data_IF_395965639857
#
_entry.id   IF_395965639857
#
_cell.length_a   1.000
_cell.length_b   1.000
_cell.length_c   1.000
_cell.angle_alpha   90.00
_cell.angle_beta   90.00
_cell.angle_gamma   90.00
#
_symmetry.space_group_name_H-M   'P 1'
#
loop_
_entity.id
_entity.type
_entity.pdbx_description
1 polymer ?
#
# COMPACT_ATOMS: atom_id res chain seq x y z
N UNK A 1 -19.96 52.32 -18.90
CA UNK A 1 -18.70 52.55 -19.62
C UNK A 1 -17.88 53.49 -19.04
N UNK A 2 -16.11 53.12 -18.48
CA UNK A 2 -15.12 53.60 -17.72
C UNK A 2 -15.36 54.47 -16.62
N UNK A 3 -14.81 54.11 -15.53
CA UNK A 3 -13.45 54.11 -14.97
C UNK A 3 -12.90 55.52 -14.16
N UNK A 4 -12.85 55.22 -13.22
CA UNK A 4 -11.79 55.91 -12.08
C UNK A 4 -11.61 55.34 -10.88
N UNK A 5 -10.51 54.65 -9.94
CA UNK A 5 -10.28 54.99 -8.59
C UNK A 5 -10.10 56.71 -8.33
N UNK A 6 -10.04 57.10 -6.97
CA UNK A 6 -9.21 57.57 -6.06
C UNK A 6 -8.99 57.02 -5.18
N UNK A 7 -7.19 57.02 -4.67
CA UNK A 7 -6.47 57.24 -3.64
C UNK A 7 -6.16 58.03 -2.98
N UNK A 8 -5.09 58.31 -2.07
CA UNK A 8 -5.42 58.17 -0.68
C UNK A 8 -4.94 59.97 -0.15
N UNK A 9 -5.70 60.35 0.76
CA UNK A 9 -5.27 61.69 1.60
C UNK A 9 -3.51 61.29 2.25
N UNK A 10 -2.43 62.27 2.42
CA UNK A 10 -1.06 62.02 2.82
C UNK A 10 -1.26 63.01 3.62
N UNK A 11 -0.15 62.89 5.17
CA UNK A 11 0.33 63.80 6.16
C UNK A 11 1.40 62.96 6.42
N UNK A 12 2.55 63.22 6.51
CA UNK A 12 3.26 64.30 7.13
C UNK A 12 3.37 64.49 8.75
N UNK A 13 4.37 64.21 9.10
CA UNK A 13 6.01 63.63 9.30
C UNK A 13 6.61 63.77 10.97
N UNK A 14 7.33 63.24 11.03
CA UNK A 14 8.25 63.52 11.96
C UNK A 14 9.41 62.28 12.36
N UNK A 15 10.31 62.34 11.95
CA UNK A 15 11.77 61.16 12.36
C UNK A 15 12.07 62.05 13.40
N UNK A 16 12.30 60.37 14.36
CA UNK A 16 13.42 60.70 15.20
C UNK A 16 13.63 58.94 15.91
N UNK A 17 15.25 59.19 15.61
CA UNK A 17 16.03 57.87 15.76
C UNK A 17 16.27 57.93 17.53
N UNK A 18 15.97 56.73 17.53
CA UNK A 18 17.06 55.93 18.95
C UNK A 18 16.60 54.62 19.33
N UNK A 19 16.98 53.46 18.77
CA UNK A 19 17.82 52.74 18.93
C UNK A 19 17.90 52.02 20.27
N UNK A 20 17.64 51.00 20.41
CA UNK A 20 18.26 49.52 21.02
C UNK A 20 17.75 48.36 20.54
N UNK A 21 18.44 47.57 20.83
CA UNK A 21 18.47 45.93 20.20
C UNK A 21 17.81 45.13 21.93
N UNK A 22 16.96 44.99 21.73
CA UNK A 22 16.12 43.55 22.79
C UNK A 22 15.86 42.50 21.52
N UNK A 23 17.06 41.12 21.54
CA UNK A 23 16.56 40.21 21.50
C UNK A 23 15.72 39.11 22.79
N UNK A 24 14.72 38.76 22.84
CA UNK A 24 13.94 37.38 23.40
C UNK A 24 13.12 36.56 22.46
N UNK A 25 13.96 35.40 22.39
CA UNK A 25 13.55 34.47 22.10
C UNK A 25 12.78 33.89 22.75
N UNK A 26 11.63 32.82 22.58
CA UNK A 26 11.09 31.50 23.01
C UNK A 26 9.88 31.45 23.74
N UNK A 27 8.60 30.89 23.46
CA UNK A 27 7.88 31.04 24.18
C UNK A 27 6.72 29.95 23.56
N UNK A 28 6.81 28.92 23.00
CA UNK A 28 5.53 28.15 22.90
C UNK A 28 3.99 28.18 23.27
N UNK A 29 3.44 28.01 21.46
CA UNK A 29 2.13 27.90 21.85
C UNK A 29 2.31 26.43 20.88
N UNK A 30 1.67 24.86 21.35
CA UNK A 30 1.84 23.85 20.99
C UNK A 30 0.91 23.70 19.54
N UNK A 31 0.17 23.05 19.12
CA UNK A 31 -0.46 22.68 18.08
C UNK A 31 -0.21 22.51 16.67
N UNK A 32 0.91 21.33 16.75
CA UNK A 32 1.25 20.64 15.65
C UNK A 32 0.39 19.14 16.28
N UNK A 33 -0.54 19.27 15.05
CA UNK A 33 -0.89 17.46 15.51
C UNK A 33 -0.10 17.02 14.88
N UNK A 34 0.17 16.27 15.87
CA UNK A 34 1.52 15.18 15.24
C UNK A 34 0.84 13.90 13.90
N UNK A 35 1.23 14.44 12.64
CA UNK A 35 0.98 13.18 11.89
C UNK A 35 2.00 11.97 12.40
N UNK A 36 1.25 11.43 13.13
CA UNK A 36 1.52 9.66 12.99
C UNK A 36 1.56 9.49 11.68
N UNK A 37 2.88 9.37 11.66
CA UNK A 37 3.50 8.43 10.53
C UNK A 37 2.92 7.48 11.22
N UNK A 38 2.43 6.20 10.21
CA UNK A 38 1.94 5.32 10.34
C UNK A 38 3.29 4.36 10.84
N UNK A 39 3.51 3.73 12.09
CA UNK A 39 4.79 2.97 12.29
C UNK A 39 4.28 1.94 11.71
N UNK A 40 4.50 1.61 10.49
CA UNK A 40 4.81 0.37 9.34
C UNK A 40 6.09 -0.23 10.65
N UNK A 41 5.77 -1.05 11.40
CA UNK A 41 6.53 -1.95 12.38
C UNK A 41 7.22 -2.73 11.42
N UNK A 42 8.79 -2.76 11.34
CA UNK A 42 8.98 -3.62 10.23
C UNK A 42 8.96 -5.23 10.45
N UNK A 43 8.70 -5.82 9.23
CA UNK A 43 8.47 -7.09 9.31
C UNK A 43 8.60 -8.12 10.31
N UNK A 44 8.05 -8.29 11.28
CA UNK A 44 8.09 -8.84 12.88
C UNK A 44 7.16 -9.59 13.12
N UNK A 45 7.07 -10.63 13.71
CA UNK A 45 6.44 -12.09 13.95
C UNK A 45 5.06 -12.34 13.64
N UNK A 46 4.31 -11.80 12.26
CA UNK A 46 3.47 -12.63 12.47
C UNK A 46 3.42 -14.33 12.91
N UNK A 47 2.53 -14.80 13.68
CA UNK A 47 2.49 -15.92 13.94
C UNK A 47 1.36 -16.66 12.74
N UNK A 48 1.53 -17.14 11.44
CA UNK A 48 1.30 -18.13 10.98
C UNK A 48 0.68 -18.70 11.93
N UNK A 49 -0.40 -19.68 12.29
CA UNK A 49 -0.44 -21.13 12.73
C UNK A 49 0.90 -22.25 12.10
N UNK A 50 -0.24 -23.32 11.83
CA UNK A 50 0.23 -24.64 11.21
C UNK A 50 0.37 -24.07 9.90
N UNK A 51 1.97 -23.39 9.67
CA UNK A 51 2.05 -23.27 7.93
C UNK A 51 3.37 -23.59 7.81
N UNK A 52 4.18 -24.02 6.61
CA UNK A 52 5.49 -24.16 6.42
C UNK A 52 6.21 -22.75 6.65
N UNK A 53 7.36 -23.25 7.32
CA UNK A 53 8.18 -21.69 7.27
C UNK A 53 8.43 -20.93 6.10
N UNK A 54 8.45 -21.44 4.72
CA UNK A 54 8.54 -20.93 3.37
C UNK A 54 7.15 -20.09 3.33
N UNK A 55 6.01 -20.59 3.79
CA UNK A 55 4.63 -19.26 3.32
C UNK A 55 4.61 -18.51 4.74
N UNK A 56 5.59 -19.02 5.78
CA UNK A 56 5.44 -17.96 7.32
C UNK A 56 6.60 -16.45 6.32
N UNK A 57 8.07 -16.97 5.64
CA UNK A 57 8.82 -16.11 5.42
C UNK A 57 8.38 -14.90 4.17
N UNK A 58 7.36 -15.64 3.24
CA UNK A 58 6.71 -15.67 1.91
C UNK A 58 5.54 -13.88 2.73
N UNK A 59 5.06 -14.43 3.63
CA UNK A 59 3.80 -13.32 3.75
C UNK A 59 5.14 -12.03 4.91
N UNK A 60 6.14 -12.12 5.10
CA UNK A 60 7.08 -11.58 5.70
C UNK A 60 7.53 -10.44 4.90
N UNK A 61 7.42 -10.73 3.28
CA UNK A 61 8.08 -9.80 2.33
C UNK A 61 7.04 -8.55 2.45
N UNK A 62 8.11 -7.30 2.34
CA UNK A 62 7.55 -6.10 3.21
C UNK A 62 6.95 -5.83 1.58
N UNK A 63 5.49 -5.29 1.67
CA UNK A 63 5.05 -4.68 0.30
C UNK A 63 5.43 -3.55 -0.77
N UNK A 64 6.39 -2.95 0.18
CA UNK A 64 7.01 -1.75 -0.35
C UNK A 64 8.45 -2.48 -1.89
N UNK A 65 8.62 -3.93 -1.27
CA UNK A 65 9.67 -4.51 -1.92
C UNK A 65 9.17 -5.21 -3.32
N UNK A 66 7.61 -5.38 -3.64
CA UNK A 66 6.57 -5.42 -4.36
C UNK A 66 6.34 -4.81 -5.46
N UNK A 67 5.59 -3.57 -4.77
CA UNK A 67 6.15 -1.97 -5.42
C UNK A 67 6.09 -0.83 -4.47
N UNK A 68 7.02 -0.46 -5.33
CA UNK A 68 7.79 0.97 -4.53
C UNK A 68 6.62 2.05 -3.75
N UNK A 69 5.33 1.98 -4.17
CA UNK A 69 4.16 2.92 -4.26
C UNK A 69 3.94 2.45 -2.51
N UNK A 70 3.73 1.14 -2.19
CA UNK A 70 3.44 0.44 -1.07
C UNK A 70 4.33 0.96 0.07
N UNK A 71 3.82 1.18 1.18
CA UNK A 71 4.59 1.15 2.38
C UNK A 71 5.58 0.26 2.91
N UNK A 72 6.27 0.24 3.91
CA UNK A 72 7.10 -0.87 4.52
C UNK A 72 6.68 -1.82 5.63
N UNK A 73 5.06 -2.19 5.40
CA UNK A 73 5.14 -2.86 6.13
C UNK A 73 4.43 -4.22 5.39
N UNK A 74 4.62 -5.39 6.40
CA UNK A 74 4.40 -7.01 5.59
C UNK A 74 3.36 -6.81 4.45
N UNK A 75 3.24 -7.90 3.55
CA UNK A 75 2.22 -8.07 2.61
C UNK A 75 0.95 -8.97 3.35
N UNK A 76 1.30 -9.59 4.23
CA UNK A 76 0.01 -10.16 5.12
C UNK A 76 -0.62 -8.92 6.00
N UNK A 77 0.12 -8.09 6.93
CA UNK A 77 -0.52 -6.91 6.84
C UNK A 77 -1.38 -6.34 6.21
N UNK A 78 -0.50 -5.43 5.09
CA UNK A 78 -0.76 -4.88 4.15
C UNK A 78 -2.31 -5.37 3.36
N UNK A 79 -2.46 -6.42 3.33
CA UNK A 79 -3.96 -7.16 2.72
C UNK A 79 -4.63 -7.21 3.74
N UNK A 80 -4.52 -7.61 4.83
CA UNK A 80 -5.59 -7.56 5.63
C UNK A 80 -6.18 -6.20 6.29
N UNK A 81 -5.04 -5.12 6.04
CA UNK A 81 -5.52 -3.94 6.37
C UNK A 81 -6.43 -2.75 5.13
N UNK A 82 -6.00 -3.72 3.88
CA UNK A 82 -6.74 -3.12 2.29
C UNK A 82 -7.85 -3.99 2.27
N UNK A 83 -8.22 -5.27 2.71
CA UNK A 83 -9.19 -5.66 2.76
C UNK A 83 -10.14 -5.52 3.73
N UNK A 84 -9.44 -5.32 4.84
CA UNK A 84 -10.41 -5.25 6.41
C UNK A 84 -11.16 -6.85 6.83
N UNK A 85 -10.45 -7.46 6.86
CA UNK A 85 -10.32 -8.64 7.32
C UNK A 85 -8.81 -9.75 7.56
N UNK A 86 -8.92 -10.33 8.35
CA UNK A 86 -8.13 -11.57 8.74
C UNK A 86 -8.01 -12.74 7.60
N UNK A 87 -9.15 -12.96 7.37
CA UNK A 87 -9.69 -14.17 6.33
C UNK A 87 -8.85 -14.23 5.43
N UNK A 88 -7.69 -14.58 5.16
CA UNK A 88 -6.95 -15.20 3.99
C UNK A 88 -6.56 -16.72 4.18
N UNK A 89 -6.78 -17.04 2.81
CA UNK A 89 -5.91 -18.35 2.90
C UNK A 89 -4.69 -18.44 1.75
N UNK A 90 -4.01 -18.84 2.12
CA UNK A 90 -2.73 -18.64 2.01
C UNK A 90 -1.93 -19.63 1.20
N UNK A 91 -1.29 -19.89 -0.07
CA UNK A 91 -0.63 -21.11 -0.31
C UNK A 91 1.06 -19.95 -1.14
N UNK A 92 1.93 -21.56 -1.36
CA UNK A 92 2.67 -21.07 -2.81
C UNK A 92 2.11 -22.16 -3.54
N UNK A 93 2.07 -21.79 -4.87
CA UNK A 93 2.11 -22.40 -6.14
C UNK A 93 3.09 -21.94 -6.92
N UNK A 94 3.14 -22.58 -8.17
CA UNK A 94 3.66 -22.31 -9.52
C UNK A 94 3.44 -20.78 -9.85
N UNK A 95 4.23 -19.97 -10.30
CA UNK A 95 3.83 -18.95 -11.06
C UNK A 95 2.95 -18.79 -12.08
N UNK A 96 3.66 -19.83 -13.56
CA UNK A 96 2.79 -20.64 -14.38
C UNK A 96 1.71 -21.03 -14.41
N UNK A 97 0.75 -20.07 -15.61
CA UNK A 97 0.05 -21.36 -16.23
C UNK A 97 0.21 -22.48 -16.81
N UNK A 98 -0.58 -23.49 -16.39
CA UNK A 98 -0.35 -24.43 -17.11
C UNK A 98 -0.01 -24.27 -18.43
N UNK A 99 1.07 -24.59 -19.35
CA UNK A 99 1.54 -23.91 -20.48
C UNK A 99 1.48 -25.46 -21.30
N UNK A 100 0.62 -24.82 -22.28
CA UNK A 100 -0.10 -26.22 -23.52
C UNK A 100 1.26 -27.09 -23.88
N UNK A 101 2.53 -26.40 -24.20
CA UNK A 101 4.04 -26.89 -24.26
C UNK A 101 4.52 -27.40 -22.71
N UNK A 102 4.98 -28.42 -22.36
CA UNK A 102 5.85 -28.87 -21.86
C UNK A 102 7.65 -28.05 -21.65
N UNK A 103 7.16 -27.20 -20.97
CA UNK A 103 8.79 -26.72 -20.24
C UNK A 103 9.69 -27.64 -20.06
N UNK A 104 10.90 -27.65 -20.38
CA UNK A 104 11.85 -28.60 -20.42
C UNK A 104 11.79 -28.93 -18.67
N UNK A 105 11.96 -30.74 -18.49
CA UNK A 105 11.87 -30.81 -16.80
C UNK A 105 12.88 -30.65 -15.82
N UNK A 106 13.94 -29.90 -16.87
CA UNK A 106 14.56 -29.13 -15.27
C UNK A 106 14.51 -27.65 -15.68
N UNK A 107 13.68 -27.18 -15.76
CA UNK A 107 13.60 -25.94 -15.35
C UNK A 107 13.19 -25.53 -13.99
N UNK A 108 13.62 -24.69 -13.25
CA UNK A 108 13.42 -24.29 -12.05
C UNK A 108 12.22 -23.43 -12.17
N UNK A 109 11.17 -23.82 -11.85
CA UNK A 109 10.03 -22.85 -11.75
C UNK A 109 9.42 -21.65 -10.75
N UNK A 110 9.25 -20.84 -12.02
CA UNK A 110 8.93 -19.27 -10.09
C UNK A 110 7.48 -19.86 -9.20
N UNK A 111 7.92 -19.55 -7.61
CA UNK A 111 7.27 -19.86 -6.86
C UNK A 111 6.58 -18.62 -6.62
N UNK A 112 5.11 -18.79 -6.56
CA UNK A 112 4.15 -17.46 -6.07
C UNK A 112 3.76 -17.84 -4.81
N UNK A 113 3.61 -16.57 -3.99
CA UNK A 113 3.12 -16.43 -3.09
C UNK A 113 1.21 -16.10 -3.74
N UNK A 114 -0.20 -17.02 -2.92
CA UNK A 114 -0.76 -16.61 -3.39
C UNK A 114 -2.24 -16.51 -2.07
N UNK A 115 -2.64 -15.45 -2.11
CA UNK A 115 -3.42 -14.79 -1.25
C UNK A 115 -4.83 -14.46 -1.79
N UNK A 116 -5.84 -15.34 -1.22
CA UNK A 116 -7.52 -14.89 -1.55
C UNK A 116 -7.90 -15.16 -0.20
N UNK A 117 -9.15 -14.17 -0.26
CA UNK A 117 -9.62 -13.69 0.77
C UNK A 117 -10.67 -13.12 0.06
N UNK A 118 -11.95 -13.31 1.35
CA UNK A 118 -12.90 -12.28 0.87
C UNK A 118 -13.71 -11.49 2.28
N UNK A 119 -14.35 -10.70 1.92
CA UNK A 119 -15.33 -9.44 2.85
C UNK A 119 -16.67 -10.32 3.41
N UNK A 120 -16.96 -9.78 4.01
CA UNK A 120 -18.23 -10.10 4.88
C UNK A 120 -19.63 -9.60 3.55
N UNK A 121 -18.97 -8.83 2.73
CA UNK A 121 -19.94 -8.51 1.98
C UNK A 121 -19.67 -8.72 0.83
N UNK A 122 -19.29 -10.09 0.76
CA UNK A 122 -19.16 -10.98 -0.62
C UNK A 122 -18.03 -10.37 -2.01
N UNK A 123 -17.38 -9.37 -1.40
CA UNK A 123 -16.32 -9.31 -2.26
C UNK A 123 -15.09 -9.72 -2.14
N UNK A 124 -14.53 -10.46 -3.46
CA UNK A 124 -13.49 -11.86 -3.27
C UNK A 124 -12.10 -10.79 -3.66
N UNK A 125 -11.37 -11.09 -3.28
CA UNK A 125 -9.74 -10.65 -3.77
C UNK A 125 -8.67 -12.00 -3.36
N UNK A 126 -8.00 -12.19 -5.27
CA UNK A 126 -7.03 -12.86 -5.52
C UNK A 126 -5.93 -12.14 -5.80
N UNK A 127 -4.37 -12.15 -5.17
CA UNK A 127 -3.34 -11.76 -5.26
C UNK A 127 -2.44 -13.21 -5.61
N UNK A 128 -1.47 -13.13 -7.00
CA UNK A 128 -0.61 -13.89 -7.21
C UNK A 128 1.02 -12.86 -7.09
N UNK A 129 2.18 -13.15 -5.77
CA UNK A 129 3.19 -12.17 -5.90
C UNK A 129 4.00 -13.50 -6.31
N UNK A 130 4.98 -13.77 -7.22
CA UNK A 130 6.36 -14.64 -7.34
C UNK A 130 7.01 -13.65 -6.23
N UNK A 131 7.49 -15.00 -5.41
CA UNK A 131 8.31 -14.76 -4.23
C UNK A 131 9.54 -15.66 -4.51
N UNK A 132 9.72 -16.22 -5.33
CA UNK A 132 11.17 -17.45 -5.46
C UNK A 132 10.83 -18.12 -6.81
N UNK A 133 11.18 -19.23 -6.10
CA UNK A 133 11.68 -20.24 -7.28
C UNK A 133 11.43 -22.04 -6.96
N UNK A 134 11.06 -23.10 -7.06
CA UNK A 134 10.64 -24.23 -6.46
C UNK A 134 11.81 -24.31 -5.66
N UNK A 135 13.19 -24.41 -6.22
CA UNK A 135 14.44 -24.47 -5.45
C UNK A 135 14.73 -23.87 -3.49
N UNK A 136 14.42 -22.17 -4.25
CA UNK A 136 14.38 -21.42 -3.38
C UNK A 136 13.27 -21.01 -2.87
N UNK A 137 11.95 -20.71 -2.45
CA UNK A 137 10.48 -20.71 -2.50
C UNK A 137 10.25 -19.46 -2.08
N UNK A 138 11.68 -18.71 -1.39
CA UNK A 138 11.81 -17.05 -0.95
C UNK A 138 12.92 -16.27 -1.50
N UNK A 139 12.96 -16.36 -2.73
CA UNK A 139 14.69 -15.45 -2.74
C UNK A 139 14.16 -14.57 -4.03
N UNK A 140 15.67 -13.51 -4.43
CA UNK A 140 15.26 -12.89 -5.77
C UNK A 140 14.37 -11.40 -5.33
N UNK A 141 14.54 -10.42 -5.69
CA UNK A 141 13.25 -9.51 -6.03
C UNK A 141 12.09 -9.92 -5.84
N UNK A 142 11.03 -9.60 -5.40
CA UNK A 142 9.50 -9.88 -5.33
C UNK A 142 8.87 -9.28 -6.16
N UNK A 143 7.41 -9.91 -6.96
CA UNK A 143 6.98 -9.10 -7.91
C UNK A 143 5.32 -9.68 -8.19
N UNK A 144 4.94 -8.30 -8.74
CA UNK A 144 3.00 -8.81 -8.70
C UNK A 144 3.41 -9.09 -9.71
N UNK A 145 2.12 -10.27 -9.77
CA UNK A 145 1.72 -10.90 -11.03
C UNK A 145 0.61 -10.89 -11.70
N UNK A 146 -0.13 -10.72 -10.56
CA UNK A 146 -1.62 -10.80 -10.91
C UNK A 146 -2.73 -10.56 -9.69
N UNK A 147 -3.72 -9.84 -9.72
CA UNK A 147 -4.62 -9.67 -8.80
C UNK A 147 -5.40 -9.29 -9.41
N UNK A 148 -6.95 -9.57 -8.67
CA UNK A 148 -8.15 -9.34 -9.40
C UNK A 148 -8.82 -9.35 -7.69
N UNK A 149 -10.36 -8.32 -8.05
CA UNK A 149 -11.13 -8.12 -6.99
C UNK A 149 -12.50 -8.94 -7.86
N UNK A 150 -13.01 -9.23 -7.32
CA UNK A 150 -14.82 -10.05 -7.69
C UNK A 150 -15.66 -9.76 -6.19
N UNK A 151 -17.01 -8.88 -7.19
CA UNK A 151 -18.01 -8.92 -6.15
C UNK A 151 -19.38 -8.47 -6.84
N UNK A 152 -20.43 -8.57 -6.73
CA UNK A 152 -21.84 -8.07 -7.08
C UNK A 152 -21.79 -8.08 -8.24
N UNK A 153 -21.67 -8.99 -8.88
CA UNK A 153 -21.80 -9.28 -10.67
C UNK A 153 -20.20 -8.43 -11.24
N UNK A 154 -19.57 -7.83 -10.57
CA UNK A 154 -18.27 -7.16 -11.16
C UNK A 154 -17.04 -8.01 -11.24
N UNK A 155 -15.78 -8.22 -12.01
CA UNK A 155 -14.87 -8.60 -11.90
C UNK A 155 -13.72 -7.63 -12.52
N UNK A 156 -13.14 -6.98 -11.82
CA UNK A 156 -11.89 -6.01 -11.92
C UNK A 156 -10.41 -6.61 -11.76
N UNK A 157 -9.70 -6.97 -12.82
CA UNK A 157 -8.24 -7.06 -12.77
C UNK A 157 -7.07 -5.58 -12.21
N UNK A 158 -6.65 -5.96 -11.64
CA UNK A 158 -5.62 -5.18 -11.21
C UNK A 158 -4.22 -5.12 -11.26
N UNK A 159 -3.66 -4.62 -12.15
CA UNK A 159 -2.17 -4.08 -13.00
C UNK A 159 -1.10 -4.14 -12.13
N UNK A 160 -1.58 -3.43 -10.88
CA UNK A 160 -0.25 -3.52 -9.87
C UNK A 160 -0.75 -3.21 -8.22
N UNK A 161 -0.53 -3.64 -7.58
CA UNK A 161 -0.33 -3.83 -5.99
C UNK A 161 -1.36 -2.63 -5.61
N UNK A 162 -0.61 -1.34 -5.68
CA UNK A 162 -1.03 -0.26 -5.36
C UNK A 162 -2.54 0.18 -5.79
N UNK A 163 -2.77 -0.45 -6.89
CA UNK A 163 -4.18 -0.34 -6.98
C UNK A 163 -5.16 -0.70 -6.68
N UNK A 164 -4.92 -1.77 -5.83
CA UNK A 164 -6.16 -2.75 -5.43
C UNK A 164 -6.98 -2.37 -4.41
N UNK A 165 -6.68 -1.15 -3.76
CA UNK A 165 -7.66 -0.01 -3.00
C UNK A 165 -8.85 0.25 -3.72
N UNK A 166 -8.30 0.87 -5.17
CA UNK A 166 -9.43 1.59 -5.88
C UNK A 166 -9.87 0.52 -6.84
N UNK A 167 -9.53 -0.20 -7.03
CA UNK A 167 -10.17 -1.75 -7.38
C UNK A 167 -11.49 -2.33 -6.65
N UNK A 168 -11.33 -2.33 -5.24
CA UNK A 168 -12.28 -3.03 -4.08
C UNK A 168 -13.36 -1.53 -4.10
N UNK A 169 -12.52 -0.55 -4.55
CA UNK A 169 -14.08 0.66 -4.15
C UNK A 169 -14.85 0.66 -5.15
N UNK A 170 -14.33 0.26 -6.84
CA UNK A 170 -14.94 0.19 -7.76
C UNK A 170 -16.20 -0.93 -7.59
N UNK A 171 -15.65 -1.79 -7.06
CA UNK A 171 -16.36 -3.46 -7.06
C UNK A 171 -17.36 -2.88 -6.12
N UNK A 172 -17.01 -2.61 -4.52
CA UNK A 172 -17.84 -2.49 -3.40
C UNK A 172 -19.20 -1.65 -4.07
N UNK A 173 -18.57 -0.39 -4.84
CA UNK A 173 -19.94 0.21 -5.54
C UNK A 173 -21.11 -0.09 -5.66
N UNK A 174 -20.60 -1.11 -6.58
CA UNK A 174 -22.25 -2.10 -7.04
C UNK A 174 -22.56 -2.62 -6.14
N UNK A 175 -22.11 -2.96 -4.77
CA UNK A 175 -23.02 -4.12 -3.87
C UNK A 175 -24.41 -3.06 -3.24
N UNK A 176 -23.92 -1.80 -3.25
CA UNK A 176 -25.11 -0.44 -2.62
C UNK A 176 -26.32 -0.42 -3.58
N UNK A 177 -26.50 -1.30 -4.38
CA UNK A 177 -27.78 -1.14 -5.62
C UNK A 177 -28.72 -2.59 -5.36
#
# INVERSE_FOLDING_TARGET
MRMRCNKPSRSRQAIRKFGLAVLIAAGCAAGAYGQGKPNAAPCGAINPGPRSANLADAMKIPAREIDAALPEQCIADWLVATLGTNSFDWSLSDCEKPAKEKAPANSDKSRCLVADGSTAKGVSLHVKIQVGSRAKPVSGKPAFREGSVTGCGRKQQVPALGELKAAMQYVSAACKK
#
